data_IF_380591929270
#
_entry.id   IF_380591929270
#
_cell.length_a   1.000
_cell.length_b   1.000
_cell.length_c   1.000
_cell.angle_alpha   90.00
_cell.angle_beta   90.00
_cell.angle_gamma   90.00
#
_symmetry.space_group_name_H-M   'P 1'
#
loop_
_entity.id
_entity.type
_entity.pdbx_description
1 polymer ?
#
# COMPACT_ATOMS: atom_id res chain seq x y z
N UNK A 1 -21.35 -60.73 -54.81
CA UNK A 1 -22.49 -59.96 -54.47
C UNK A 1 -22.70 -59.67 -53.20
N UNK A 2 -21.75 -59.49 -52.29
CA UNK A 2 -21.01 -58.36 -52.07
C UNK A 2 -22.16 -57.14 -51.89
N UNK A 3 -22.15 -56.24 -51.47
CA UNK A 3 -21.49 -55.75 -50.38
C UNK A 3 -22.13 -54.52 -49.19
N UNK A 4 -21.31 -54.63 -48.03
CA UNK A 4 -21.14 -53.34 -47.21
C UNK A 4 -21.81 -52.96 -46.22
N UNK A 5 -22.47 -53.20 -45.11
CA UNK A 5 -22.08 -52.81 -44.04
C UNK A 5 -20.90 -51.54 -44.13
N UNK A 6 -21.63 -50.58 -43.53
CA UNK A 6 -20.32 -49.26 -43.51
C UNK A 6 -21.04 -48.64 -42.14
N UNK A 7 -20.50 -49.53 -41.14
CA UNK A 7 -20.06 -48.77 -39.87
C UNK A 7 -19.70 -47.55 -39.95
N UNK A 8 -20.58 -46.24 -39.82
CA UNK A 8 -20.16 -45.19 -39.25
C UNK A 8 -19.48 -45.61 -37.85
N UNK A 9 -18.32 -45.74 -38.53
CA UNK A 9 -17.36 -45.11 -36.90
C UNK A 9 -17.33 -43.82 -36.67
N UNK A 10 -17.90 -43.34 -35.16
CA UNK A 10 -17.50 -42.29 -34.57
C UNK A 10 -16.24 -42.20 -34.27
N UNK A 11 -15.75 -41.81 -35.37
CA UNK A 11 -14.08 -41.14 -34.69
C UNK A 11 -15.02 -39.57 -33.90
N UNK A 12 -14.69 -40.10 -32.69
CA UNK A 12 -14.71 -38.71 -31.29
C UNK A 12 -13.33 -38.15 -32.25
N UNK A 13 -13.72 -37.15 -32.89
CA UNK A 13 -12.54 -36.06 -33.35
C UNK A 13 -12.47 -35.34 -32.10
N UNK A 14 -11.41 -35.04 -30.99
CA UNK A 14 -10.88 -34.50 -30.19
C UNK A 14 -9.95 -33.25 -31.35
N UNK A 15 -11.10 -32.75 -32.60
CA UNK A 15 -10.65 -31.28 -32.79
C UNK A 15 -10.86 -30.14 -31.54
N UNK A 16 -9.28 -30.35 -30.90
CA UNK A 16 -9.27 -29.24 -30.04
C UNK A 16 -9.90 -27.58 -31.20
N UNK A 17 -10.81 -27.42 -31.03
CA UNK A 17 -11.05 -25.56 -31.53
C UNK A 17 -9.35 -24.99 -31.24
N UNK A 18 -9.07 -24.60 -32.62
CA UNK A 18 -7.65 -23.97 -33.01
C UNK A 18 -7.60 -22.75 -32.14
N UNK A 19 -8.82 -21.98 -32.46
CA UNK A 19 -9.10 -20.85 -31.21
C UNK A 19 -9.15 -20.96 -29.89
N UNK A 20 -9.22 -22.33 -29.49
CA UNK A 20 -9.21 -22.89 -27.95
C UNK A 20 -7.56 -22.58 -27.57
N UNK A 21 -6.52 -23.59 -28.70
CA UNK A 21 -5.45 -23.65 -28.56
C UNK A 21 -4.65 -22.06 -28.55
N UNK A 22 -4.91 -21.43 -29.40
CA UNK A 22 -4.43 -20.28 -29.41
C UNK A 22 -4.79 -19.24 -28.11
N UNK A 23 -6.17 -19.08 -27.45
CA UNK A 23 -6.25 -18.71 -26.11
C UNK A 23 -5.63 -19.16 -25.15
N UNK A 24 -5.54 -20.34 -25.12
CA UNK A 24 -4.40 -20.90 -23.91
C UNK A 24 -3.28 -20.31 -24.11
N UNK A 25 -2.17 -20.44 -25.28
CA UNK A 25 -1.13 -20.33 -25.67
C UNK A 25 -1.08 -18.84 -25.68
N UNK A 26 -2.58 -17.68 -25.95
CA UNK A 26 -2.69 -16.17 -25.27
C UNK A 26 -2.34 -16.21 -23.81
N UNK A 27 -3.03 -16.82 -22.79
CA UNK A 27 -2.93 -17.16 -21.96
C UNK A 27 -1.73 -17.11 -20.44
N UNK A 28 -0.99 -18.19 -21.70
CA UNK A 28 0.25 -18.41 -21.13
C UNK A 28 0.92 -17.74 -21.44
N UNK A 29 1.18 -16.87 -22.09
CA UNK A 29 1.85 -15.40 -22.40
C UNK A 29 1.52 -14.23 -21.60
N UNK A 30 -0.05 -14.10 -21.56
CA UNK A 30 -0.40 -12.62 -20.77
C UNK A 30 -0.20 -13.04 -19.16
N UNK A 31 -0.36 -14.02 -18.84
CA UNK A 31 0.52 -13.78 -17.35
C UNK A 31 1.50 -13.26 -16.80
N UNK A 32 2.38 -13.05 -17.92
CA UNK A 32 3.96 -12.44 -17.68
C UNK A 32 4.05 -11.50 -18.41
N UNK A 33 3.11 -10.15 -18.70
CA UNK A 33 3.19 -8.99 -19.38
C UNK A 33 3.01 -8.33 -18.04
N UNK A 34 3.43 -7.15 -18.48
CA UNK A 34 3.26 -5.95 -17.34
C UNK A 34 2.15 -5.21 -17.94
N UNK A 35 1.83 -4.55 -17.14
CA UNK A 35 0.42 -4.03 -17.36
C UNK A 35 0.66 -2.81 -18.86
N UNK A 36 1.48 -2.47 -18.87
CA UNK A 36 1.52 -1.49 -20.39
C UNK A 36 1.71 -2.48 -21.45
N UNK A 37 2.35 -3.55 -21.44
CA UNK A 37 2.35 -4.57 -22.65
C UNK A 37 0.91 -5.47 -22.57
N UNK A 38 0.25 -5.56 -21.63
CA UNK A 38 -1.20 -6.00 -21.89
C UNK A 38 -1.90 -5.32 -22.68
N UNK A 39 -1.69 -3.48 -22.18
CA UNK A 39 -2.41 -2.63 -23.06
C UNK A 39 -2.15 -2.72 -24.84
N UNK A 40 -0.35 -2.49 -24.82
CA UNK A 40 -0.30 -2.64 -26.16
C UNK A 40 -0.84 -4.30 -27.30
N UNK A 41 -0.41 -5.15 -26.23
CA UNK A 41 -1.28 -6.53 -26.94
C UNK A 41 -3.35 -6.16 -26.38
N UNK A 42 -3.38 -5.92 -26.33
CA UNK A 42 -4.83 -5.17 -26.85
C UNK A 42 -5.50 -4.95 -27.66
N UNK A 43 -4.73 -3.75 -27.90
CA UNK A 43 -4.44 -3.45 -28.97
C UNK A 43 -3.96 -3.65 -30.83
N UNK A 44 -3.70 -5.07 -30.56
CA UNK A 44 -3.42 -5.71 -31.60
C UNK A 44 -4.43 -6.20 -32.55
N UNK A 45 -5.67 -7.21 -31.85
CA UNK A 45 -6.91 -7.62 -32.86
C UNK A 45 -8.16 -7.45 -31.41
N UNK A 46 -8.98 -8.00 -31.98
CA UNK A 46 -10.23 -8.10 -31.15
C UNK A 46 -10.38 -9.71 -30.05
N UNK A 47 -9.47 -10.51 -30.86
CA UNK A 47 -9.53 -11.29 -30.28
C UNK A 47 -8.42 -11.86 -28.75
N UNK A 48 -7.22 -10.70 -29.08
CA UNK A 48 -6.64 -10.18 -27.96
C UNK A 48 -6.45 -9.58 -26.83
N UNK A 49 -7.56 -8.81 -27.66
CA UNK A 49 -8.21 -7.24 -26.44
C UNK A 49 -9.06 -8.15 -25.74
N UNK A 50 -10.00 -9.24 -26.26
CA UNK A 50 -10.68 -10.51 -25.25
C UNK A 50 -10.29 -10.73 -24.24
N UNK A 51 -8.78 -11.81 -24.88
CA UNK A 51 -7.96 -12.58 -23.31
C UNK A 51 -7.32 -11.36 -22.66
N UNK A 52 -6.96 -9.90 -22.91
CA UNK A 52 -6.07 -8.88 -22.19
C UNK A 52 -7.46 -8.83 -21.06
N UNK A 53 -8.28 -8.73 -21.43
CA UNK A 53 -9.77 -8.52 -20.62
C UNK A 53 -9.74 -9.38 -19.63
N UNK A 54 -9.80 -10.07 -20.01
CA UNK A 54 -9.63 -11.46 -19.22
C UNK A 54 -8.58 -11.75 -18.13
N UNK A 55 -7.25 -11.91 -18.74
CA UNK A 55 -6.37 -11.69 -17.68
C UNK A 55 -6.21 -10.25 -16.94
N UNK A 56 -6.74 -9.50 -17.02
CA UNK A 56 -6.64 -8.08 -16.04
C UNK A 56 -7.74 -8.47 -15.22
N UNK A 57 -8.69 -9.20 -15.68
CA UNK A 57 -9.92 -9.48 -14.21
C UNK A 57 -9.39 -9.97 -13.21
N UNK A 58 -8.03 -11.11 -13.88
CA UNK A 58 -7.93 -12.26 -12.73
C UNK A 58 -6.89 -11.41 -11.63
N UNK A 59 -6.01 -10.57 -12.22
CA UNK A 59 -4.64 -9.66 -11.36
C UNK A 59 -5.92 -9.42 -10.27
N UNK A 60 -5.13 -9.66 -8.92
CA UNK A 60 -5.73 -8.96 -7.53
C UNK A 60 -4.48 -9.02 -6.80
N UNK A 61 -3.52 -8.70 -7.33
CA UNK A 61 -2.46 -8.70 -6.66
C UNK A 61 -1.35 -7.02 -5.99
N UNK A 62 -1.79 -7.44 -4.89
CA UNK A 62 -0.91 -5.99 -4.01
C UNK A 62 0.66 -5.94 -4.37
N UNK A 63 1.04 -5.09 -5.41
CA UNK A 63 2.14 -4.92 -5.36
C UNK A 63 3.02 -4.14 -4.99
N UNK A 64 4.36 -4.18 -4.59
CA UNK A 64 5.50 -3.14 -4.24
C UNK A 64 6.41 -2.57 -5.25
N UNK A 65 6.81 -1.79 -5.23
CA UNK A 65 7.93 -1.59 -7.05
C UNK A 65 8.75 -0.31 -5.72
N UNK A 66 10.23 -0.49 -6.40
CA UNK A 66 10.95 0.60 -6.32
C UNK A 66 10.62 1.99 -7.11
N UNK A 67 10.48 3.50 -6.54
CA UNK A 67 9.81 4.19 -7.93
C UNK A 67 11.28 5.06 -8.04
N UNK A 68 11.89 5.05 -9.34
CA UNK A 68 12.80 5.89 -9.27
C UNK A 68 12.32 7.76 -9.85
N UNK A 69 12.82 8.36 -8.90
CA UNK A 69 12.93 9.75 -8.92
C UNK A 69 14.19 10.41 -10.12
N UNK A 70 13.95 10.43 -11.46
CA UNK A 70 14.42 11.16 -12.86
C UNK A 70 14.49 12.73 -12.63
N UNK A 71 15.87 13.41 -11.88
CA UNK A 71 16.07 14.77 -12.54
C UNK A 71 16.85 14.59 -13.30
N UNK A 72 16.49 15.78 -14.57
CA UNK A 72 17.77 16.38 -15.40
C UNK A 72 18.27 17.84 -14.17
N UNK A 73 19.72 17.46 -13.71
CA UNK A 73 20.29 18.42 -13.18
C UNK A 73 20.46 19.19 -14.70
N UNK A 74 19.77 20.37 -14.43
CA UNK A 74 20.60 21.83 -15.02
C UNK A 74 21.84 22.59 -13.86
N UNK A 75 22.96 21.89 -14.47
CA UNK A 75 23.99 22.17 -13.20
C UNK A 75 24.56 23.46 -14.01
N UNK A 76 23.84 24.43 -14.78
CA UNK A 76 23.56 25.73 -14.77
C UNK A 76 22.97 26.66 -14.06
N UNK A 77 21.78 27.01 -13.76
CA UNK A 77 20.81 27.95 -13.50
C UNK A 77 21.43 28.37 -11.93
N UNK A 78 22.16 29.88 -12.18
CA UNK A 78 22.34 30.60 -11.35
C UNK A 78 20.87 31.36 -10.77
N UNK A 79 20.82 31.52 -9.80
CA UNK A 79 19.42 32.67 -9.47
C UNK A 79 18.28 33.18 -9.99
N UNK A 80 17.59 32.40 -10.83
CA UNK A 80 16.46 32.71 -10.94
C UNK A 80 14.96 32.20 -10.36
N UNK A 81 14.24 32.41 -9.51
CA UNK A 81 13.52 31.97 -8.35
C UNK A 81 12.04 31.14 -9.44
N UNK A 82 12.33 31.15 -10.84
CA UNK A 82 11.42 30.14 -11.48
C UNK A 82 11.64 29.01 -11.72
N UNK A 83 12.39 28.25 -11.31
CA UNK A 83 12.88 26.72 -11.81
C UNK A 83 12.11 26.19 -12.67
N UNK A 84 11.43 25.89 -13.98
CA UNK A 84 10.71 24.89 -14.58
C UNK A 84 11.73 24.00 -14.92
N UNK A 85 11.75 23.26 -13.97
CA UNK A 85 12.44 21.87 -13.89
C UNK A 85 12.28 20.67 -15.09
N UNK A 86 12.47 20.19 -15.70
CA UNK A 86 12.66 19.48 -16.49
C UNK A 86 13.05 17.84 -16.02
N UNK A 87 11.92 16.93 -16.29
CA UNK A 87 12.51 15.96 -16.27
C UNK A 87 12.18 14.67 -17.19
N UNK A 88 13.57 13.84 -17.17
CA UNK A 88 14.13 13.71 -17.92
C UNK A 88 12.77 12.77 -18.89
N UNK A 89 13.17 13.02 -19.98
CA UNK A 89 11.98 12.72 -21.61
C UNK A 89 11.47 11.38 -21.96
N UNK A 90 12.74 10.46 -21.29
CA UNK A 90 12.98 8.78 -21.24
C UNK A 90 11.94 8.41 -20.36
N UNK A 91 10.78 8.72 -20.43
CA UNK A 91 9.81 8.41 -19.05
C UNK A 91 9.37 6.40 -18.45
N UNK A 92 10.11 6.04 -17.55
CA UNK A 92 9.78 5.06 -16.82
C UNK A 92 8.70 5.48 -15.99
N UNK A 93 7.20 4.55 -15.99
CA UNK A 93 6.11 4.54 -16.01
C UNK A 93 5.70 3.34 -15.57
N UNK A 94 4.82 3.94 -14.15
CA UNK A 94 4.67 2.44 -13.05
C UNK A 94 3.92 0.99 -13.40
N UNK A 95 3.19 1.75 -15.27
CA UNK A 95 2.87 0.51 -15.67
C UNK A 95 3.66 -0.37 -16.18
N UNK A 96 4.99 -0.01 -16.53
CA UNK A 96 6.19 -0.30 -17.17
C UNK A 96 6.79 -1.78 -16.17
N UNK A 97 6.46 -1.64 -14.84
CA UNK A 97 6.19 -2.77 -13.71
C UNK A 97 5.30 -3.40 -13.19
N UNK A 98 3.91 -2.52 -13.06
CA UNK A 98 2.84 -2.87 -12.02
C UNK A 98 2.13 -3.95 -13.58
N UNK A 99 1.84 -5.29 -12.58
CA UNK A 99 1.11 -6.50 -13.95
C UNK A 99 -0.60 -6.11 -13.48
N UNK A 100 -1.42 -5.75 -12.35
CA UNK A 100 -2.51 -5.21 -11.78
C UNK A 100 -2.59 -3.65 -12.05
N UNK A 101 -4.28 -3.62 -12.42
CA UNK A 101 -4.32 -2.05 -12.63
C UNK A 101 -4.52 -1.57 -11.55
N UNK A 102 -3.75 -0.46 -10.63
CA UNK A 102 -4.02 0.21 -9.54
C UNK A 102 -4.98 1.16 -9.40
N UNK A 103 -5.58 0.51 -8.73
CA UNK A 103 -7.15 1.81 -7.91
C UNK A 103 -6.67 2.78 -6.89
N UNK A 104 -5.60 2.62 -6.16
CA UNK A 104 -4.56 3.42 -4.98
C UNK A 104 -3.09 2.94 -5.22
N UNK A 105 -2.37 4.11 -4.48
CA UNK A 105 -0.90 3.63 -4.44
C UNK A 105 -1.09 4.68 -3.49
N UNK A 106 0.02 3.26 -2.47
CA UNK A 106 0.67 4.37 -1.49
C UNK A 106 2.15 4.73 -1.81
N UNK A 107 2.72 5.86 -2.09
CA UNK A 107 3.93 6.47 -2.32
C UNK A 107 4.87 6.70 -0.88
N UNK A 108 6.04 6.07 -0.61
CA UNK A 108 6.31 6.43 0.73
C UNK A 108 7.90 6.53 -0.27
N UNK A 109 8.47 8.13 0.49
CA UNK A 109 9.87 8.50 0.10
C UNK A 109 10.34 9.01 1.53
N UNK A 110 11.96 9.44 1.56
CA UNK A 110 12.83 9.56 2.60
C UNK A 110 13.13 11.17 2.31
N UNK A 111 13.35 11.72 3.53
CA UNK A 111 13.40 13.33 3.43
C UNK A 111 15.11 13.69 3.80
N UNK A 112 16.00 12.46 3.43
CA UNK A 112 17.48 12.18 4.02
C UNK A 112 18.47 13.55 3.16
N UNK A 113 18.06 14.45 1.94
CA UNK A 113 19.09 14.92 1.60
C UNK A 113 18.31 16.40 1.55
N UNK A 114 19.64 17.26 1.49
CA UNK A 114 19.49 18.74 1.54
C UNK A 114 17.99 19.78 0.68
N UNK A 115 17.40 18.89 0.09
CA UNK A 115 16.37 19.74 -0.46
C UNK A 115 14.93 19.96 -0.10
N UNK A 116 14.85 20.63 0.40
CA UNK A 116 13.00 20.79 0.65
C UNK A 116 12.04 20.93 -0.06
N UNK A 117 12.57 20.89 -1.62
CA UNK A 117 12.46 20.86 -2.88
C UNK A 117 11.83 19.42 -3.26
N UNK A 118 12.76 18.52 -2.46
CA UNK A 118 12.06 16.92 -2.59
C UNK A 118 11.14 15.82 -2.28
N UNK A 119 9.99 16.77 -1.50
CA UNK A 119 8.89 16.05 -1.22
C UNK A 119 8.03 16.65 -2.50
N UNK A 120 8.17 17.79 -2.94
CA UNK A 120 6.72 18.27 -4.16
C UNK A 120 7.72 17.98 -5.03
N UNK A 121 8.79 17.74 -5.21
CA UNK A 121 9.34 17.27 -6.36
C UNK A 121 8.75 15.54 -7.00
N UNK A 122 8.98 14.93 -5.72
CA UNK A 122 8.73 13.34 -5.95
C UNK A 122 7.14 13.33 -6.01
N UNK A 123 6.06 14.16 -5.30
CA UNK A 123 4.54 14.22 -5.54
C UNK A 123 4.47 14.53 -7.03
N UNK A 124 4.71 15.73 -7.16
CA UNK A 124 4.80 16.13 -9.02
C UNK A 124 4.95 15.14 -10.10
N UNK A 125 6.10 14.60 -9.64
CA UNK A 125 6.60 13.69 -10.63
C UNK A 125 5.58 12.51 -10.94
N UNK A 126 5.36 11.92 -9.56
CA UNK A 126 4.34 10.65 -10.21
C UNK A 126 2.71 10.96 -10.21
N UNK A 127 2.43 12.42 -9.47
CA UNK A 127 1.28 13.30 -10.00
C UNK A 127 1.11 13.19 -11.28
N UNK A 128 1.72 13.60 -12.48
CA UNK A 128 1.82 13.75 -13.79
C UNK A 128 1.38 12.39 -14.24
N UNK A 129 1.87 11.01 -13.80
CA UNK A 129 1.93 9.74 -14.37
C UNK A 129 0.67 9.34 -14.02
N UNK A 130 -0.19 8.92 -12.92
CA UNK A 130 -1.36 8.40 -12.12
C UNK A 130 -2.59 9.05 -13.34
N UNK A 131 -2.65 8.18 -13.72
CA UNK A 131 -3.87 8.47 -14.80
C UNK A 131 -5.17 9.25 -14.27
N UNK A 132 -6.12 10.08 -14.86
CA UNK A 132 -6.88 10.04 -14.33
C UNK A 132 -8.16 9.10 -13.75
N UNK A 133 -8.30 9.16 -12.29
CA UNK A 133 -9.12 8.45 -11.92
C UNK A 133 -8.73 7.03 -10.86
N UNK A 134 -7.40 7.11 -10.75
CA UNK A 134 -6.52 6.67 -9.46
C UNK A 134 -6.59 7.78 -8.26
N UNK A 135 -7.01 6.87 -7.42
CA UNK A 135 -6.37 7.47 -6.08
C UNK A 135 -4.51 7.25 -5.89
N UNK A 136 -4.44 8.51 -4.54
CA UNK A 136 -2.88 7.64 -4.49
C UNK A 136 -2.20 9.04 -3.22
N UNK A 137 -1.41 8.31 -2.10
CA UNK A 137 -1.13 9.25 -0.97
C UNK A 137 0.13 9.12 -1.55
N UNK A 138 1.27 10.71 -0.86
CA UNK A 138 2.60 10.46 -0.74
C UNK A 138 2.65 10.76 0.57
N UNK A 139 3.50 10.17 1.10
CA UNK A 139 3.98 9.97 2.12
C UNK A 139 5.40 10.34 3.04
N UNK A 140 6.07 11.30 3.59
CA UNK A 140 7.50 11.19 3.64
C UNK A 140 7.71 10.68 5.08
N UNK A 141 8.74 10.09 5.38
CA UNK A 141 9.41 9.08 5.86
C UNK A 141 10.80 9.42 6.66
N UNK A 142 11.61 8.98 7.63
CA UNK A 142 12.75 8.75 8.15
C UNK A 142 13.67 8.15 7.36
N UNK A 143 12.90 7.01 6.55
CA UNK A 143 14.17 6.41 5.67
C UNK A 143 12.83 4.96 5.63
N UNK A 144 13.52 4.25 4.60
CA UNK A 144 12.45 3.15 3.80
C UNK A 144 13.63 1.77 3.07
N UNK A 145 13.25 0.66 3.30
CA UNK A 145 13.85 -0.14 3.14
C UNK A 145 12.74 -1.53 2.24
N UNK A 146 13.08 -2.16 1.25
CA UNK A 146 12.92 -2.93 1.11
C UNK A 146 13.22 -4.24 0.89
N UNK A 147 13.33 -4.80 1.80
CA UNK A 147 13.58 -6.20 2.37
C UNK A 147 14.94 -5.88 3.12
N UNK A 148 16.35 -6.55 2.49
CA UNK A 148 17.56 -6.32 2.89
C UNK A 148 18.24 -4.82 2.26
N UNK A 149 17.58 -4.51 1.40
CA UNK A 149 18.10 -3.14 0.89
C UNK A 149 17.32 -1.48 1.35
N UNK A 150 18.30 -0.88 1.88
CA UNK A 150 17.99 0.75 1.74
C UNK A 150 17.61 1.10 0.31
N UNK A 151 16.20 2.05 0.37
CA UNK A 151 15.67 2.25 -1.04
C UNK A 151 16.36 4.01 -1.00
N UNK A 152 16.66 4.60 0.05
CA UNK A 152 17.37 6.14 0.20
C UNK A 152 18.52 6.17 0.50
N UNK A 153 18.77 7.71 0.84
CA UNK A 153 19.97 8.41 0.89
C UNK A 153 21.51 8.34 -0.13
N UNK A 154 20.97 7.43 -1.17
CA UNK A 154 22.41 7.20 -2.02
C UNK A 154 21.48 7.45 -3.88
N UNK A 155 20.29 6.88 -3.73
CA UNK A 155 19.99 6.60 -5.02
C UNK A 155 18.49 7.11 -5.66
N UNK A 156 17.99 8.06 -4.85
CA UNK A 156 16.89 8.84 -5.67
C UNK A 156 15.49 7.80 -6.10
N UNK A 157 15.56 7.26 -4.77
CA UNK A 157 14.56 6.17 -5.41
C UNK A 157 13.43 6.25 -4.13
N UNK A 158 12.14 5.85 -4.12
CA UNK A 158 11.14 5.34 -3.15
C UNK A 158 10.61 4.29 -3.07
N UNK A 159 9.14 3.79 -2.64
CA UNK A 159 8.76 2.64 -2.21
C UNK A 159 7.26 2.88 -3.00
N UNK A 160 6.60 2.29 -4.11
CA UNK A 160 5.09 2.54 -3.98
C UNK A 160 5.06 1.32 -3.68
N UNK A 161 3.41 1.46 -3.08
CA UNK A 161 2.59 0.10 -3.04
C UNK A 161 1.07 0.41 -4.04
N UNK A 162 1.01 -0.60 -5.05
CA UNK A 162 -0.15 -0.06 -5.88
C UNK A 162 -1.35 -1.49 -4.87
N UNK A 163 -2.35 -0.90 -4.48
CA UNK A 163 -3.63 -1.30 -4.76
C UNK A 163 -4.44 -1.28 -5.67
N UNK A 164 -4.79 -2.85 -5.87
CA UNK A 164 -5.38 -2.76 -7.50
C UNK A 164 -7.15 -3.20 -7.47
N UNK A 165 -7.29 -2.55 -8.30
CA UNK A 165 -8.57 -1.92 -9.13
C UNK A 165 -9.25 -3.45 -9.34
N UNK A 166 -10.02 -4.12 -8.36
CA UNK A 166 -10.83 -5.11 -8.82
C UNK A 166 -12.14 -5.14 -8.36
N UNK A 167 -12.93 -6.36 -8.99
CA UNK A 167 -14.47 -6.48 -8.17
C UNK A 167 -14.25 -7.36 -7.09
N UNK A 168 -13.16 -7.91 -6.94
CA UNK A 168 -13.27 -8.76 -5.62
C UNK A 168 -12.09 -8.02 -4.33
N UNK A 169 -11.71 -6.77 -4.37
CA UNK A 169 -11.38 -5.39 -3.62
C UNK A 169 -11.37 -4.25 -3.72
N UNK A 170 -12.34 -4.08 -2.67
CA UNK A 170 -12.62 -2.64 -2.39
C UNK A 170 -11.75 -1.87 -1.67
N UNK A 171 -11.24 -0.49 -2.02
CA UNK A 171 -10.71 0.64 -1.45
C UNK A 171 -11.32 1.53 -1.24
N UNK A 172 -11.56 2.16 -0.23
CA UNK A 172 -12.11 3.08 0.37
C UNK A 172 -10.67 3.90 1.07
N UNK A 173 -10.98 5.11 1.02
CA UNK A 173 -10.29 6.09 1.66
C UNK A 173 -11.10 7.39 1.95
N UNK A 174 -10.82 7.99 3.44
CA UNK A 174 -11.18 8.62 4.52
C UNK A 174 -10.04 9.94 4.84
N UNK A 175 -10.29 11.19 4.17
CA UNK A 175 -9.67 12.15 4.74
C UNK A 175 -9.94 13.57 4.98
N UNK A 176 -9.92 14.04 5.77
CA UNK A 176 -10.87 15.13 6.59
C UNK A 176 -10.33 16.58 5.43
N UNK A 177 -11.40 17.47 5.40
CA UNK A 177 -10.66 18.26 5.09
C UNK A 177 -9.98 19.39 5.73
N UNK A 178 -9.28 20.32 5.33
CA UNK A 178 -7.84 21.01 6.53
C UNK A 178 -8.89 22.02 7.37
N UNK A 179 -9.95 22.12 7.60
CA UNK A 179 -10.75 22.79 8.53
C UNK A 179 -11.84 21.84 9.76
N UNK A 180 -11.97 20.54 9.40
CA UNK A 180 -12.77 19.60 9.66
C UNK A 180 -12.22 19.52 11.08
N UNK A 181 -10.75 18.93 11.29
CA UNK A 181 -9.94 18.78 12.98
C UNK A 181 -10.32 20.01 13.82
N UNK A 182 -10.41 21.24 13.09
CA UNK A 182 -9.77 22.27 14.09
C UNK A 182 -11.34 22.83 14.61
N UNK A 183 -12.41 22.96 13.36
CA UNK A 183 -13.99 23.37 13.59
C UNK A 183 -14.45 22.22 14.61
N UNK A 184 -14.28 20.93 14.40
CA UNK A 184 -14.91 20.07 15.26
C UNK A 184 -14.15 20.02 16.80
N UNK A 185 -13.00 20.78 16.79
CA UNK A 185 -12.28 20.83 18.30
C UNK A 185 -13.29 21.50 19.16
N UNK A 186 -13.29 23.15 18.29
CA UNK A 186 -13.77 24.10 18.76
C UNK A 186 -15.26 23.51 19.24
N UNK A 187 -15.99 22.86 18.84
CA UNK A 187 -17.43 22.52 18.72
C UNK A 187 -17.75 21.31 19.70
N UNK A 188 -16.97 20.64 20.04
CA UNK A 188 -16.64 19.35 20.95
C UNK A 188 -17.38 18.20 20.46
N UNK A 189 -17.37 18.42 19.08
CA UNK A 189 -18.33 17.35 18.30
C UNK A 189 -16.79 16.27 17.45
N UNK A 190 -15.89 16.29 18.26
CA UNK A 190 -15.01 15.01 17.30
C UNK A 190 -15.37 13.72 17.31
N UNK A 191 -16.14 13.06 18.51
CA UNK A 191 -16.32 11.88 18.29
C UNK A 191 -17.74 11.84 17.19
N UNK A 192 -18.14 12.83 16.30
CA UNK A 192 -19.00 12.91 15.11
C UNK A 192 -18.45 12.80 13.62
N UNK A 193 -16.96 13.75 13.83
CA UNK A 193 -16.50 13.17 12.93
C UNK A 193 -15.21 12.22 12.86
N UNK A 194 -15.22 11.47 13.53
CA UNK A 194 -14.38 10.14 14.09
C UNK A 194 -16.06 8.91 13.54
N UNK A 195 -17.20 9.03 13.90
CA UNK A 195 -18.04 8.25 13.52
C UNK A 195 -18.27 8.41 11.87
N UNK A 196 -18.34 9.25 11.68
CA UNK A 196 -18.59 9.87 10.02
C UNK A 196 -17.72 8.70 9.02
N UNK A 197 -16.00 9.34 9.70
CA UNK A 197 -15.07 8.17 8.97
C UNK A 197 -15.68 6.73 8.61
N UNK A 198 -15.71 6.42 10.38
CA UNK A 198 -15.36 4.84 10.27
C UNK A 198 -17.18 4.80 9.20
N UNK A 199 -17.93 5.58 9.46
CA UNK A 199 -19.45 5.34 8.58
C UNK A 199 -19.27 5.24 6.95
N UNK A 200 -18.23 6.01 6.80
CA UNK A 200 -17.96 6.51 4.75
C UNK A 200 -17.10 5.22 4.93
N UNK A 201 -16.27 4.68 5.74
CA UNK A 201 -14.97 3.50 5.36
C UNK A 201 -15.79 1.86 5.80
N UNK A 202 -16.73 1.92 6.82
CA UNK A 202 -17.45 0.19 6.82
C UNK A 202 -18.79 0.30 5.95
N UNK A 203 -18.67 -0.39 4.80
CA UNK A 203 -19.81 -1.04 3.96
C UNK A 203 -20.10 -2.36 4.80
N UNK A 204 -21.27 -2.46 4.82
CA UNK A 204 -22.33 -3.10 6.13
C UNK A 204 -22.16 -4.50 5.70
N UNK A 205 -21.48 -5.18 4.58
CA UNK A 205 -21.48 -6.29 4.29
C UNK A 205 -19.67 -7.30 3.87
N UNK A 206 -18.70 -6.35 4.24
CA UNK A 206 -17.70 -6.80 3.87
C UNK A 206 -17.54 -7.77 5.13
N UNK A 207 -16.66 -9.23 4.65
CA UNK A 207 -16.11 -10.29 6.00
C UNK A 207 -14.72 -10.18 6.56
N UNK A 208 -13.92 -9.22 5.74
CA UNK A 208 -12.82 -9.28 6.62
C UNK A 208 -12.47 -7.50 6.40
N UNK A 209 -11.60 -7.08 6.91
CA UNK A 209 -11.13 -5.39 7.18
C UNK A 209 -9.82 -4.93 7.05
N UNK A 210 -9.39 -4.45 6.15
CA UNK A 210 -7.82 -4.11 6.66
C UNK A 210 -7.71 -2.57 7.01
N UNK A 211 -7.48 -1.88 7.82
CA UNK A 211 -7.48 -0.57 8.20
C UNK A 211 -5.81 -0.20 8.03
N UNK A 212 -5.13 0.90 7.04
CA UNK A 212 -4.17 2.10 6.77
C UNK A 212 -4.14 2.79 7.66
N UNK A 213 -3.81 3.40 8.26
CA UNK A 213 -3.94 4.70 9.16
C UNK A 213 -2.64 5.35 9.44
N UNK A 214 -2.83 6.26 8.81
CA UNK A 214 -1.58 7.50 8.80
C UNK A 214 -1.93 8.80 9.23
N UNK A 215 -1.02 9.45 10.00
CA UNK A 215 -1.43 10.84 10.57
C UNK A 215 -0.02 11.34 10.06
N UNK A 216 0.04 12.68 9.75
CA UNK A 216 0.52 13.80 9.62
C UNK A 216 1.44 13.99 11.45
N UNK A 217 2.66 13.77 11.34
CA UNK A 217 3.41 14.47 12.79
C UNK A 217 4.49 15.40 12.17
N UNK A 218 4.41 16.18 11.00
CA UNK A 218 5.36 16.80 10.31
C UNK A 218 5.74 17.93 11.92
N UNK A 219 7.11 18.09 11.76
CA UNK A 219 7.40 18.61 13.14
C UNK A 219 7.38 20.39 12.66
N UNK A 220 6.36 20.77 11.61
CA UNK A 220 5.96 22.25 11.39
C UNK A 220 4.28 22.15 11.80
N UNK A 221 3.83 21.22 12.58
CA UNK A 221 2.64 21.04 13.39
C UNK A 221 2.75 21.76 14.98
N UNK A 222 1.65 22.61 14.93
CA UNK A 222 1.56 23.49 15.50
C UNK A 222 0.74 22.16 17.62
N UNK A 223 1.39 22.81 18.57
CA UNK A 223 0.69 21.61 19.59
C UNK A 223 -1.02 21.87 19.81
N UNK A 224 -1.76 22.84 19.56
CA UNK A 224 -3.23 22.40 18.64
C UNK A 224 -3.85 21.77 18.13
N UNK A 225 -2.76 21.45 16.64
CA UNK A 225 -3.18 20.90 15.43
C UNK A 225 -2.63 19.67 16.23
N UNK A 226 -2.01 19.10 16.84
CA UNK A 226 -1.26 17.67 17.38
C UNK A 226 -2.07 17.41 18.63
N UNK A 227 -2.91 17.98 19.06
CA UNK A 227 -3.91 17.89 19.83
C UNK A 227 -5.00 17.58 19.46
N UNK A 228 -5.78 18.13 18.37
CA UNK A 228 -6.63 17.83 17.48
C UNK A 228 -7.11 16.32 16.84
N UNK A 229 -5.82 16.39 16.33
CA UNK A 229 -5.08 14.93 15.27
C UNK A 229 -4.82 13.52 16.78
N UNK A 230 -4.56 14.34 17.87
CA UNK A 230 -5.18 12.91 19.06
C UNK A 230 -6.41 12.86 19.23
N UNK A 231 -6.95 13.60 19.57
CA UNK A 231 -8.38 14.08 19.81
C UNK A 231 -9.21 12.75 18.95
N UNK A 232 -9.23 12.95 17.36
CA UNK A 232 -9.66 12.30 16.15
C UNK A 232 -9.43 10.84 16.73
N UNK A 233 -8.09 10.92 16.89
CA UNK A 233 -7.52 9.49 17.34
C UNK A 233 -7.74 8.38 17.87
N UNK A 234 -8.16 8.89 19.28
CA UNK A 234 -9.08 8.39 20.39
C UNK A 234 -10.38 8.10 19.84
N UNK A 235 -11.15 9.13 19.20
CA UNK A 235 -12.59 8.71 19.34
C UNK A 235 -12.64 7.79 17.87
N UNK A 236 -11.93 8.08 17.09
CA UNK A 236 -11.89 7.03 15.60
C UNK A 236 -11.86 5.43 16.22
N UNK A 237 -10.64 5.47 16.98
CA UNK A 237 -10.01 4.34 17.67
C UNK A 237 -11.31 3.32 18.55
N UNK A 238 -12.16 3.87 19.30
CA UNK A 238 -13.13 3.67 20.17
C UNK A 238 -14.36 3.59 18.71
N UNK A 239 -14.64 4.25 18.17
CA UNK A 239 -15.83 3.85 17.07
C UNK A 239 -15.35 2.59 16.20
N UNK A 240 -13.95 2.37 15.95
CA UNK A 240 -13.68 1.27 15.49
C UNK A 240 -14.39 0.30 16.52
N UNK A 241 -13.91 -0.01 17.69
CA UNK A 241 -13.51 -1.21 18.18
C UNK A 241 -15.43 -1.03 18.81
N UNK A 242 -15.96 -0.34 18.39
CA UNK A 242 -17.40 -0.72 18.64
C UNK A 242 -18.20 -0.98 17.32
N UNK A 243 -17.96 -1.46 15.88
CA UNK A 243 -18.39 -1.74 15.06
C UNK A 243 -17.74 -2.54 14.32
N UNK A 244 -16.16 -2.81 14.92
CA UNK A 244 -15.46 -4.38 14.05
C UNK A 244 -15.44 -5.23 15.51
N UNK A 245 -15.40 -6.25 15.03
CA UNK A 245 -15.45 -7.10 16.05
C UNK A 245 -13.98 -7.55 16.69
N UNK A 246 -13.57 -8.16 17.37
CA UNK A 246 -12.33 -8.75 17.72
C UNK A 246 -11.71 -9.49 16.88
N UNK A 247 -10.77 -9.74 16.27
CA UNK A 247 -10.12 -10.53 15.29
C UNK A 247 -10.70 -10.66 13.81
N UNK A 248 -11.58 -9.51 13.56
CA UNK A 248 -12.29 -9.35 12.34
C UNK A 248 -11.56 -8.30 11.33
N UNK A 249 -10.32 -7.57 11.88
CA UNK A 249 -9.85 -6.67 11.33
C UNK A 249 -8.64 -6.35 11.50
N UNK A 250 -7.75 -5.98 10.58
CA UNK A 250 -6.30 -5.85 11.23
C UNK A 250 -6.30 -4.40 10.74
N UNK A 251 -5.35 -3.81 11.18
CA UNK A 251 -4.86 -2.27 11.58
C UNK A 251 -3.13 -1.88 11.68
N UNK A 252 -2.66 -1.03 10.91
CA UNK A 252 -1.59 -0.44 10.79
C UNK A 252 -1.14 0.62 10.32
N UNK A 253 -0.04 0.95 10.69
CA UNK A 253 0.29 2.50 10.34
C UNK A 253 0.94 3.46 10.96
N UNK A 254 0.80 4.65 11.36
CA UNK A 254 1.23 5.42 12.39
C UNK A 254 1.83 6.64 11.79
N UNK A 255 2.26 7.45 13.05
CA UNK A 255 2.81 8.63 12.33
C UNK A 255 3.82 9.19 10.71
N UNK A 256 3.55 9.91 10.26
CA UNK A 256 4.39 9.81 8.94
C UNK A 256 5.38 11.64 9.03
N UNK A 257 5.69 11.90 8.54
CA UNK A 257 6.41 13.68 8.78
C UNK A 257 5.52 14.51 7.75
N UNK A 258 5.32 14.08 6.45
CA UNK A 258 4.25 14.69 5.26
C UNK A 258 3.39 13.92 4.81
N UNK A 259 2.57 14.42 4.61
CA UNK A 259 1.34 13.79 3.96
C UNK A 259 0.65 14.88 2.92
N UNK A 260 1.08 14.28 1.57
CA UNK A 260 -0.06 14.75 0.24
C UNK A 260 -1.04 14.03 -0.34
N UNK A 261 -2.07 14.50 -0.89
CA UNK A 261 -2.77 13.65 -1.40
C UNK A 261 -3.46 14.29 -2.71
N UNK A 262 -3.56 13.99 -3.27
CA UNK A 262 -4.15 14.40 -4.68
C UNK A 262 -5.45 13.96 -4.77
N UNK A 263 -6.74 14.14 -3.94
CA UNK A 263 -8.08 14.04 -4.57
C UNK A 263 -8.46 15.42 -5.83
N UNK A 264 -8.36 15.51 -7.39
CA UNK A 264 -8.52 16.76 -8.12
C UNK A 264 -7.43 17.43 -8.21
N UNK A 265 -6.26 17.34 -7.98
CA UNK A 265 -4.93 17.95 -8.64
C UNK A 265 -4.86 19.37 -7.85
N UNK A 266 -4.90 19.19 -6.44
CA UNK A 266 -4.55 20.21 -5.17
C UNK A 266 -3.92 19.86 -4.41
N UNK A 267 -2.37 20.09 -4.24
CA UNK A 267 -1.79 20.10 -3.05
C UNK A 267 -2.67 20.87 -1.89
N UNK A 268 -3.36 20.12 -0.84
CA UNK A 268 -3.92 20.65 0.35
C UNK A 268 -3.49 19.89 1.39
N UNK A 269 -3.00 21.03 2.52
CA UNK A 269 -2.59 19.98 3.55
C UNK A 269 -3.27 18.88 4.43
N UNK A 270 -2.80 17.69 4.54
CA UNK A 270 -3.39 16.96 5.01
C UNK A 270 -3.11 16.24 6.63
N UNK A 271 -4.21 16.28 7.42
CA UNK A 271 -4.02 15.96 9.05
C UNK A 271 -3.62 14.11 8.88
N UNK A 272 -4.33 13.65 8.08
CA UNK A 272 -4.64 12.02 8.19
C UNK A 272 -5.38 11.53 6.90
N UNK A 273 -4.77 9.87 6.56
CA UNK A 273 -5.46 9.57 6.22
C UNK A 273 -5.94 7.93 6.37
N UNK A 274 -6.92 7.77 5.87
CA UNK A 274 -7.19 6.21 6.60
C UNK A 274 -7.90 5.36 5.82
N UNK A 275 -6.89 4.31 5.07
CA UNK A 275 -7.97 3.18 3.82
C UNK A 275 -8.15 2.41 4.39
N UNK A 276 -9.17 1.93 3.72
CA UNK A 276 -9.39 0.59 4.11
C UNK A 276 -9.93 -0.33 2.44
N UNK A 277 -8.86 -1.24 3.27
CA UNK A 277 -8.98 -2.64 2.24
C UNK A 277 -10.02 -3.56 2.76
N UNK A 278 -10.59 -4.13 1.49
CA UNK A 278 -11.84 -4.97 1.95
C UNK A 278 -11.84 -5.87 0.68
N UNK A 279 -12.96 -6.98 1.21
CA UNK A 279 -12.96 -8.01 0.24
C UNK A 279 -13.19 -9.11 0.18
N UNK A 280 -13.55 -10.03 -0.57
CA UNK A 280 -13.55 -11.41 -0.08
C UNK A 280 -12.27 -12.56 -0.85
N UNK A 281 -11.74 -11.63 -1.51
CA UNK A 281 -10.20 -11.76 -1.98
C UNK A 281 -9.32 -11.04 -1.30
N UNK A 282 -9.19 -10.27 -0.08
CA UNK A 282 -8.42 -10.24 1.13
C UNK A 282 -8.04 -11.19 2.40
N UNK A 283 -6.91 -11.29 2.68
CA UNK A 283 -6.71 -12.08 3.88
C UNK A 283 -5.79 -10.84 4.49
N UNK A 284 -5.94 -10.08 5.77
CA UNK A 284 -4.76 -9.48 6.23
C UNK A 284 -4.66 -9.96 7.99
N UNK A 285 -3.60 -9.50 8.35
CA UNK A 285 -3.04 -10.14 9.70
C UNK A 285 -1.64 -9.03 10.32
N UNK A 286 -2.02 -8.24 11.44
CA UNK A 286 -1.00 -7.25 12.06
C UNK A 286 -0.72 -7.77 13.20
N UNK A 287 0.21 -7.21 13.71
CA UNK A 287 0.97 -7.48 15.19
C UNK A 287 1.58 -6.89 15.74
N UNK A 288 1.62 -6.34 17.09
CA UNK A 288 2.43 -5.51 17.86
C UNK A 288 3.20 -6.14 18.55
N UNK A 289 4.76 -5.53 17.65
CA UNK A 289 6.30 -5.78 18.96
C UNK A 289 6.74 -5.04 19.72
N UNK A 290 6.58 -4.50 20.91
CA UNK A 290 7.17 -3.83 21.91
C UNK A 290 8.75 -3.49 21.86
N UNK A 291 9.50 -2.50 21.38
CA UNK A 291 10.57 -2.88 21.44
C UNK A 291 11.36 -2.76 22.83
N UNK A 292 11.02 -2.86 23.56
CA UNK A 292 12.02 -3.42 25.08
C UNK A 292 11.84 -4.97 24.92
N UNK A 293 11.20 -5.92 23.92
CA UNK A 293 10.92 -7.19 24.22
C UNK A 293 12.47 -7.61 23.97
N UNK A 294 13.32 -8.73 24.39
CA UNK A 294 13.71 -9.35 24.06
C UNK A 294 13.65 -10.42 22.46
N UNK A 295 15.32 -10.45 21.75
CA UNK A 295 15.45 -11.13 20.59
C UNK A 295 14.49 -12.91 20.61
N UNK A 296 14.22 -13.51 21.84
CA UNK A 296 14.14 -14.73 21.88
C UNK A 296 12.34 -14.36 22.02
N UNK A 297 12.09 -13.73 22.69
CA UNK A 297 10.51 -13.26 23.01
C UNK A 297 9.92 -12.63 22.06
N UNK A 298 11.05 -11.58 21.02
CA UNK A 298 10.17 -11.68 19.77
C UNK A 298 10.06 -13.01 18.34
N UNK A 299 11.46 -13.90 18.26
CA UNK A 299 11.00 -14.79 17.48
C UNK A 299 10.37 -15.71 18.37
N UNK A 300 9.57 -16.16 19.30
CA UNK A 300 8.66 -17.06 19.90
C UNK A 300 7.59 -16.27 19.22
N UNK A 301 6.83 -14.79 19.63
CA UNK A 301 5.55 -14.09 19.38
C UNK A 301 5.50 -14.11 17.84
N UNK A 302 6.38 -14.19 17.38
CA UNK A 302 6.45 -13.77 15.31
C UNK A 302 6.34 -15.85 14.97
N UNK A 303 7.23 -16.69 15.63
CA UNK A 303 6.95 -18.06 15.24
C UNK A 303 5.23 -18.57 15.47
N UNK A 304 4.82 -17.72 16.65
CA UNK A 304 3.88 -18.59 16.40
C UNK A 304 2.57 -17.75 15.63
N UNK A 305 2.37 -16.34 15.45
CA UNK A 305 1.99 -15.57 14.39
C UNK A 305 2.05 -15.84 13.02
N UNK A 306 3.18 -17.10 12.48
CA UNK A 306 3.25 -17.64 11.65
C UNK A 306 2.37 -18.72 11.04
N UNK A 307 2.50 -19.46 12.36
CA UNK A 307 1.43 -20.84 12.44
C UNK A 307 0.11 -20.46 12.31
N UNK A 308 -0.18 -19.29 12.40
CA UNK A 308 -1.71 -18.97 13.03
C UNK A 308 -2.69 -18.52 11.60
N UNK A 309 -1.40 -18.21 10.10
CA UNK A 309 -1.58 -17.31 9.24
C UNK A 309 -1.40 -17.56 8.06
N UNK A 310 -1.97 -17.88 6.69
CA UNK A 310 -1.82 -18.40 5.19
C UNK A 310 -1.47 -17.19 4.42
N UNK A 311 -0.09 -17.84 4.36
CA UNK A 311 0.85 -17.02 3.07
C UNK A 311 0.56 -17.58 1.90
N UNK A 312 0.37 -17.08 0.82
CA UNK A 312 0.54 -16.86 -0.69
C UNK A 312 1.83 -16.28 -0.91
N UNK A 313 2.47 -16.70 -2.37
CA UNK A 313 3.53 -16.50 -2.99
C UNK A 313 3.35 -14.65 -3.42
N UNK A 314 1.89 -13.62 -2.90
CA UNK A 314 1.70 -12.85 -3.73
C UNK A 314 1.37 -12.23 -1.78
N UNK A 315 2.03 -12.52 -1.20
CA UNK A 315 1.88 -11.74 0.40
C UNK A 315 2.92 -10.85 -0.01
N UNK A 316 2.33 -9.71 0.92
CA UNK A 316 3.08 -8.82 0.87
C UNK A 316 3.54 -8.38 2.58
N UNK A 317 4.58 -7.70 3.04
CA UNK A 317 4.48 -7.46 5.24
C UNK A 317 4.92 -5.99 4.58
N UNK A 318 4.18 -5.04 5.69
CA UNK A 318 5.10 -3.63 5.64
C UNK A 318 5.38 -3.65 7.40
N UNK A 319 6.32 -2.71 7.43
CA UNK A 319 6.75 -2.31 8.68
C UNK A 319 6.44 -0.72 9.65
N UNK A 320 5.83 -0.84 10.21
CA UNK A 320 5.86 0.91 10.90
C UNK A 320 6.85 0.84 11.73
N UNK A 321 8.48 1.15 11.95
CA UNK A 321 9.22 1.11 12.67
C UNK A 321 9.70 2.30 12.98
N UNK A 322 10.19 2.55 14.66
CA UNK A 322 10.33 3.71 15.73
C UNK A 322 11.92 3.46 15.15
N UNK A 323 12.56 4.79 14.65
CA UNK A 323 13.93 4.99 14.24
C UNK A 323 14.44 6.59 15.13
N UNK A 324 15.77 6.34 15.08
CA UNK A 324 16.29 7.73 15.44
C UNK A 324 17.01 8.23 14.29
N UNK A 325 17.13 9.09 14.22
CA UNK A 325 17.58 9.89 13.10
C UNK A 325 19.51 10.26 13.12
N UNK A 326 19.67 9.74 14.18
CA UNK A 326 21.21 8.97 14.03
C UNK A 326 21.53 7.84 13.76
N UNK A 327 20.41 6.80 13.65
CA UNK A 327 20.70 5.45 13.74
C UNK A 327 20.71 5.20 11.70
N UNK A 328 22.25 4.58 11.94
CA UNK A 328 22.70 4.03 10.51
C UNK A 328 21.50 3.16 9.97
N UNK A 329 21.43 2.79 8.80
CA UNK A 329 20.48 2.28 8.13
C UNK A 329 20.58 0.48 8.62
N UNK A 330 22.37 0.03 9.14
CA UNK A 330 22.30 -1.08 9.54
C UNK A 330 21.19 -1.16 11.06
N UNK A 331 21.59 -0.22 12.15
CA UNK A 331 20.50 -0.23 12.74
C UNK A 331 19.35 -0.32 12.87
N UNK A 332 18.83 0.30 11.96
CA UNK A 332 17.48 0.22 11.26
C UNK A 332 16.99 -1.23 11.02
N UNK A 333 17.93 -1.71 10.24
CA UNK A 333 17.93 -3.17 9.11
C UNK A 333 17.60 -4.56 10.56
N UNK A 334 18.53 -4.24 11.67
CA UNK A 334 18.33 -4.84 12.82
C UNK A 334 16.77 -4.97 13.68
N UNK A 335 16.16 -3.65 13.41
CA UNK A 335 14.91 -4.10 14.35
C UNK A 335 14.06 -5.09 13.32
N UNK A 336 14.08 -5.39 12.26
CA UNK A 336 13.17 -6.29 11.17
C UNK A 336 14.31 -7.31 10.88
N UNK A 337 15.06 -7.49 11.38
CA UNK A 337 15.99 -9.08 10.75
C UNK A 337 15.13 -10.01 11.29
N UNK A 338 14.59 -10.00 12.59
CA UNK A 338 13.87 -11.53 13.26
C UNK A 338 12.85 -12.17 12.29
N UNK A 339 11.83 -10.71 11.85
CA UNK A 339 10.61 -11.07 10.87
C UNK A 339 10.85 -11.38 9.68
N UNK A 340 12.07 -10.63 9.37
CA UNK A 340 12.88 -11.10 7.95
C UNK A 340 13.31 -12.55 7.93
N UNK A 341 13.63 -13.33 8.82
CA UNK A 341 14.40 -14.23 9.07
C UNK A 341 13.27 -15.66 9.29
N UNK A 342 11.73 -14.87 9.83
CA UNK A 342 11.17 -16.04 9.90
C UNK A 342 9.90 -16.02 8.76
N UNK A 343 9.80 -14.84 8.14
CA UNK A 343 8.87 -14.62 7.12
C UNK A 343 9.96 -14.38 5.45
N UNK A 344 10.65 -15.38 5.74
CA UNK A 344 11.86 -15.12 4.52
C UNK A 344 11.55 -15.09 2.58
N UNK A 345 10.23 -15.59 3.01
CA UNK A 345 9.84 -16.05 1.39
C UNK A 345 8.61 -14.83 0.96
N UNK A 346 8.35 -13.79 1.87
CA UNK A 346 7.68 -12.52 0.99
C UNK A 346 8.37 -11.11 1.74
N UNK A 347 8.03 -10.21 0.71
CA UNK A 347 8.35 -9.00 0.55
C UNK A 347 8.52 -8.59 1.61
N UNK A 348 9.49 -7.33 2.24
CA UNK A 348 8.81 -6.75 3.26
C UNK A 348 9.25 -4.77 3.27
N UNK A 349 8.05 -4.76 3.32
CA UNK A 349 8.55 -2.47 3.24
C UNK A 349 8.33 -2.08 3.96
N UNK A 350 9.84 -1.77 4.68
CA UNK A 350 9.96 -1.11 6.27
C UNK A 350 9.90 0.11 6.05
N UNK A 351 9.08 0.92 6.89
CA UNK A 351 8.95 2.42 7.06
C UNK A 351 9.59 2.73 8.21
N UNK A 352 10.42 3.64 7.97
CA UNK A 352 11.21 4.07 9.22
C UNK A 352 10.79 5.57 9.82
N UNK A 353 10.78 5.87 10.79
CA UNK A 353 9.95 7.26 11.48
C UNK A 353 10.74 7.25 12.67
N UNK A 354 10.20 8.82 13.15
CA UNK A 354 10.82 9.04 14.24
C UNK A 354 10.67 8.69 15.09
N UNK A 355 11.26 7.91 16.31
CA UNK A 355 10.91 7.01 17.63
C UNK A 355 10.04 8.21 18.40
N UNK A 356 9.43 9.06 18.29
CA UNK A 356 8.34 9.73 19.29
C UNK A 356 6.96 9.96 18.39
N UNK A 357 7.06 9.23 16.98
CA UNK A 357 6.31 9.10 16.73
C UNK A 357 5.23 8.26 17.13
N UNK A 358 3.71 8.17 16.94
CA UNK A 358 3.08 6.80 17.11
C UNK A 358 3.17 6.02 16.32
N UNK A 359 3.00 4.79 16.67
CA UNK A 359 2.64 3.38 15.93
C UNK A 359 1.46 3.13 16.12
N UNK A 360 0.54 2.69 15.15
CA UNK A 360 -0.60 2.44 15.07
C UNK A 360 -1.14 1.13 14.88
N UNK A 361 -2.03 0.16 15.74
CA UNK A 361 -2.03 -1.31 14.67
C UNK A 361 -2.39 -2.33 16.11
N UNK A 362 -3.31 -3.30 15.95
CA UNK A 362 -3.68 -3.98 16.65
C UNK A 362 -2.47 -6.00 16.38
N UNK A 363 -3.20 -6.61 17.34
CA UNK A 363 -2.57 -7.76 16.74
C UNK A 363 -3.95 -8.50 16.64
N UNK A 364 -4.10 -8.57 15.07
CA UNK A 364 -5.30 -8.83 14.73
C UNK A 364 -5.94 -10.49 14.74
N UNK A 365 -4.92 -11.82 15.81
CA UNK A 365 -5.52 -12.54 16.02
C UNK A 365 -6.15 -12.68 17.52
N UNK A 366 -5.74 -11.74 18.43
CA UNK A 366 -6.42 -11.61 19.06
C UNK A 366 -7.60 -11.26 19.51
N UNK A 367 -8.53 -12.00 20.28
CA UNK A 367 -9.84 -11.68 20.54
C UNK A 367 -10.46 -10.82 21.40
N UNK A 368 -9.44 -9.71 22.40
CA UNK A 368 -9.64 -8.90 23.25
C UNK A 368 -10.08 -7.59 22.56
N UNK A 369 -11.16 -7.37 23.18
CA UNK A 369 -12.01 -5.87 22.80
C UNK A 369 -11.01 -4.55 23.41
N UNK A 370 -10.53 -4.66 24.30
CA UNK A 370 -9.73 -3.89 25.13
C UNK A 370 -8.30 -3.68 24.46
N UNK A 371 -7.81 -4.38 23.34
CA UNK A 371 -6.53 -4.13 22.69
C UNK A 371 -6.03 -2.16 22.77
N UNK A 372 -5.03 -2.58 22.97
CA UNK A 372 -4.38 -0.70 22.13
C UNK A 372 -4.15 -0.65 21.05
N UNK A 373 -4.71 0.26 20.71
CA UNK A 373 -4.39 0.36 19.00
C UNK A 373 -3.15 1.56 19.03
N UNK A 374 -3.30 2.20 20.32
CA UNK A 374 -2.08 3.72 19.50
C UNK A 374 -0.70 3.34 20.42
N UNK A 375 0.53 3.05 19.97
CA UNK A 375 1.76 2.26 20.68
C UNK A 375 2.68 3.64 20.54
N UNK A 376 3.90 3.48 21.66
CA UNK A 376 4.83 4.42 21.27
C UNK A 376 5.91 2.93 21.36
N UNK A 377 7.01 2.97 20.83
CA UNK A 377 8.25 2.66 20.58
C UNK A 377 8.01 1.00 20.54
N UNK A 378 6.87 0.64 19.14
CA UNK A 378 6.96 -0.43 19.19
C UNK A 378 7.00 -0.47 17.34
N UNK A 379 7.00 -1.67 17.22
CA UNK A 379 7.17 -1.86 15.55
C UNK A 379 5.75 -2.84 15.32
N UNK A 380 4.59 -2.25 14.21
CA UNK A 380 3.84 -2.67 13.90
C UNK A 380 4.20 -3.83 12.60
N UNK A 381 3.80 -4.75 12.10
CA UNK A 381 3.51 -5.28 11.32
C UNK A 381 2.33 -5.73 10.36
N UNK A 382 2.31 -5.75 9.27
CA UNK A 382 0.67 -5.85 8.51
C UNK A 382 1.77 -6.90 7.68
N UNK A 383 0.46 -8.15 7.00
CA UNK A 383 0.62 -8.71 5.98
C UNK A 383 -0.33 -9.07 5.49
N UNK A 384 -0.56 -8.25 4.04
CA UNK A 384 -1.19 -8.61 3.20
C UNK A 384 -1.69 -9.77 2.25
N UNK A 385 -2.08 -10.56 2.01
CA UNK A 385 -2.55 -11.79 0.92
C UNK A 385 -3.55 -11.36 0.02
N UNK A 386 -3.44 -11.95 -1.17
CA UNK A 386 -4.64 -11.95 -2.26
C UNK A 386 -5.11 -13.00 -2.60
N UNK A 387 -6.43 -13.45 -2.57
CA UNK A 387 -6.60 -14.66 -3.47
C UNK A 387 -6.92 -14.88 -4.87
#
# INVERSE_FOLDING_TARGET
MENLQTQEKESGNDNLCTEGIFYDVLDNIFQYLSLKDLCRAAAVCKSWHHRVKIEISKRNDIESLTLPITYESDDNDSDNDEDTFKYLQNKWHFSDSLRSLPHFMLLFHDSTYNFKREHDHFHCYYANYVKMGMFYGCFETSGLSLNTEEVCTIKNLGIGIALPSTDKLKVDCYVPYETDLPDHAKSSTMSRLANEAISSLLSTEDEHNCFIFLRNQSEALKEDMISDNNSFLAEFSNSLKQRCKPGSYSLWGGGVSEITYSRFGRNDFVWLTVIRVSGLALNSWSIVLKMNLSSAEVENKLTNFKKDIHLKSNSLALAMVPSNNNESFQQRLKKTEIFRKIFSNIPLVGVYENTEFTQIGINSLESDLNQVIVHSNSIIYLILTTE
#
